data_IF_917052228905
#
_entry.id   IF_917052228905
#
_cell.length_a   1.000
_cell.length_b   1.000
_cell.length_c   1.000
_cell.angle_alpha   90.00
_cell.angle_beta   90.00
_cell.angle_gamma   90.00
#
_symmetry.space_group_name_H-M   'P 1'
#
loop_
_entity.id
_entity.type
_entity.pdbx_description
1 polymer ?
#
# COMPACT_ATOMS: atom_id res chain seq x y z
N UNK A 1 -75.04 -52.53 18.39
CA UNK A 1 -74.66 -52.09 17.01
C UNK A 1 -74.41 -50.65 16.57
N UNK A 2 -75.16 -49.79 16.95
CA UNK A 2 -74.99 -48.18 16.70
C UNK A 2 -73.71 -47.71 16.84
N UNK A 3 -72.88 -48.16 18.40
CA UNK A 3 -71.81 -47.48 19.01
C UNK A 3 -70.61 -47.98 18.03
N UNK A 4 -70.59 -48.73 17.53
CA UNK A 4 -69.64 -49.39 17.14
C UNK A 4 -69.83 -48.61 15.93
N UNK A 5 -70.34 -48.17 14.87
CA UNK A 5 -70.74 -47.22 13.43
C UNK A 5 -69.78 -45.75 13.80
N UNK A 6 -70.06 -45.49 14.97
CA UNK A 6 -69.87 -44.45 15.77
C UNK A 6 -68.21 -44.39 15.82
N UNK A 7 -67.83 -45.23 16.50
CA UNK A 7 -66.70 -45.41 16.80
C UNK A 7 -65.99 -45.33 15.67
N UNK A 8 -66.05 -46.23 14.68
CA UNK A 8 -65.31 -46.09 13.44
C UNK A 8 -65.61 -44.95 12.16
N UNK A 9 -66.60 -44.31 12.34
CA UNK A 9 -66.52 -42.89 11.41
C UNK A 9 -65.59 -42.19 12.66
N UNK A 10 -65.53 -42.21 13.71
CA UNK A 10 -64.41 -40.98 14.19
C UNK A 10 -63.12 -41.32 14.46
N UNK A 11 -62.37 -42.70 14.37
CA UNK A 11 -61.06 -43.30 13.51
C UNK A 11 -60.84 -42.59 12.39
N UNK A 12 -62.32 -42.95 11.11
CA UNK A 12 -61.54 -42.40 9.86
C UNK A 12 -61.16 -40.82 9.45
N UNK A 13 -62.20 -39.98 10.53
CA UNK A 13 -62.32 -38.61 10.37
C UNK A 13 -61.14 -38.30 11.30
N UNK A 14 -60.43 -39.23 12.12
CA UNK A 14 -59.23 -38.54 12.66
C UNK A 14 -58.15 -39.01 12.13
N UNK A 15 -58.16 -39.86 11.12
CA UNK A 15 -56.72 -40.29 10.20
C UNK A 15 -56.97 -39.59 9.24
N UNK A 16 -58.44 -38.98 8.59
CA UNK A 16 -58.07 -37.68 7.55
C UNK A 16 -57.75 -36.42 8.18
N UNK A 17 -58.27 -36.22 9.02
CA UNK A 17 -57.86 -34.52 9.55
C UNK A 17 -56.19 -35.14 9.62
N UNK A 18 -55.28 -36.13 9.95
CA UNK A 18 -53.95 -36.66 10.20
C UNK A 18 -53.96 -36.10 8.54
N UNK A 19 -54.08 -36.74 7.83
CA UNK A 19 -53.17 -37.32 6.93
C UNK A 19 -53.04 -35.38 5.99
N UNK A 20 -54.32 -34.91 6.45
CA UNK A 20 -54.54 -33.33 5.79
C UNK A 20 -53.41 -32.52 6.93
N UNK A 21 -53.02 -32.87 7.75
CA UNK A 21 -52.25 -32.15 8.36
C UNK A 21 -51.15 -32.34 8.34
N UNK A 22 -50.90 -33.26 7.85
CA UNK A 22 -49.32 -33.96 7.29
C UNK A 22 -48.95 -33.14 6.05
N UNK A 23 -50.23 -33.48 5.22
CA UNK A 23 -49.85 -32.85 3.68
C UNK A 23 -49.64 -31.40 3.86
N UNK A 24 -50.22 -30.47 4.46
CA UNK A 24 -49.83 -28.99 5.15
C UNK A 24 -48.53 -28.68 5.70
N UNK A 25 -48.53 -29.77 6.37
CA UNK A 25 -46.70 -29.68 6.81
C UNK A 25 -46.02 -30.01 5.76
N UNK A 26 -46.10 -30.93 5.06
CA UNK A 26 -44.79 -31.40 4.19
C UNK A 26 -45.21 -29.82 2.96
N UNK A 27 -46.00 -29.56 2.49
CA UNK A 27 -46.41 -28.12 1.51
C UNK A 27 -45.58 -27.30 2.25
N UNK A 28 -45.52 -26.65 3.07
CA UNK A 28 -45.35 -25.74 4.34
C UNK A 28 -43.43 -26.03 4.11
N UNK A 29 -42.98 -27.21 4.92
CA UNK A 29 -41.92 -27.34 4.28
C UNK A 29 -40.74 -26.95 3.11
N UNK A 30 -41.44 -27.63 2.20
CA UNK A 30 -41.13 -27.09 0.45
C UNK A 30 -41.04 -25.77 0.80
N UNK A 31 -42.24 -25.31 0.83
CA UNK A 31 -41.86 -23.94 0.32
C UNK A 31 -41.23 -23.07 0.81
N UNK A 32 -40.85 -23.50 2.36
CA UNK A 32 -39.92 -22.53 3.09
C UNK A 32 -38.54 -23.02 2.67
N UNK A 33 -37.93 -24.02 2.13
CA UNK A 33 -36.74 -24.55 1.45
C UNK A 33 -36.54 -23.74 0.13
N UNK A 34 -37.80 -23.67 -0.78
CA UNK A 34 -37.37 -23.04 -1.75
C UNK A 34 -37.46 -21.23 -1.37
N UNK A 35 -38.01 -21.04 -0.47
CA UNK A 35 -37.94 -19.14 -0.05
C UNK A 35 -36.49 -19.33 0.33
N UNK A 36 -35.85 -19.73 1.24
CA UNK A 36 -34.49 -20.22 1.49
C UNK A 36 -33.73 -20.10 0.64
N UNK A 37 -33.71 -20.80 -0.08
CA UNK A 37 -32.98 -21.26 -1.52
C UNK A 37 -33.20 -20.01 -2.30
N UNK A 38 -33.92 -19.45 -2.94
CA UNK A 38 -33.99 -17.90 -3.70
C UNK A 38 -33.56 -17.12 -2.84
N UNK A 39 -33.63 -17.18 -1.48
CA UNK A 39 -32.97 -15.90 -0.84
C UNK A 39 -31.39 -15.69 -0.29
N UNK A 40 -30.69 -17.32 -0.62
CA UNK A 40 -29.55 -17.18 -0.30
C UNK A 40 -29.23 -16.72 -1.75
N UNK A 41 -29.38 -17.46 -2.66
CA UNK A 41 -29.04 -16.95 -4.20
C UNK A 41 -28.81 -15.84 -4.53
N UNK A 42 -30.31 -15.08 -4.40
CA UNK A 42 -29.81 -13.24 -4.20
C UNK A 42 -28.75 -12.78 -3.57
N UNK A 43 -28.96 -13.01 -2.15
CA UNK A 43 -27.87 -12.57 -1.45
C UNK A 43 -26.31 -12.50 -2.03
N UNK A 44 -26.01 -13.99 -2.58
CA UNK A 44 -24.77 -14.32 -3.53
C UNK A 44 -24.39 -13.78 -4.84
N UNK A 45 -25.74 -13.43 -5.41
CA UNK A 45 -25.71 -12.40 -6.45
C UNK A 45 -25.20 -11.03 -6.31
N UNK A 46 -26.00 -9.96 -5.08
CA UNK A 46 -25.82 -8.85 -4.69
C UNK A 46 -24.36 -8.80 -4.35
N UNK A 47 -24.03 -9.89 -3.21
CA UNK A 47 -22.34 -10.06 -2.64
C UNK A 47 -21.53 -9.48 -3.77
N UNK A 48 -21.73 -10.83 -4.90
CA UNK A 48 -20.76 -10.65 -6.48
C UNK A 48 -20.52 -9.06 -6.80
N UNK A 49 -21.91 -8.87 -7.13
CA UNK A 49 -22.06 -7.65 -7.60
C UNK A 49 -21.36 -6.53 -7.05
N UNK A 50 -21.78 -6.55 -5.29
CA UNK A 50 -21.23 -5.14 -4.30
C UNK A 50 -19.35 -5.71 -4.57
N UNK A 51 -19.47 -6.82 -4.39
CA UNK A 51 -17.67 -6.77 -4.33
C UNK A 51 -16.89 -6.27 -5.71
N UNK A 52 -17.70 -6.68 -6.98
CA UNK A 52 -17.78 -5.90 -8.60
C UNK A 52 -17.55 -4.30 -8.48
N UNK A 53 -18.12 -3.74 -8.20
CA UNK A 53 -18.27 -2.59 -7.83
C UNK A 53 -17.17 -1.86 -7.17
N UNK A 54 -17.24 -2.59 -5.82
CA UNK A 54 -15.44 -2.02 -5.02
C UNK A 54 -15.07 -2.10 -5.08
N UNK A 55 -14.02 -2.90 -6.10
CA UNK A 55 -13.03 -3.39 -6.83
C UNK A 55 -13.13 -2.51 -7.88
N UNK A 56 -13.81 -2.10 -8.63
CA UNK A 56 -13.88 -0.84 -10.10
C UNK A 56 -13.64 0.32 -9.25
N UNK A 57 -14.05 0.77 -8.19
CA UNK A 57 -14.23 1.94 -7.79
C UNK A 57 -12.85 2.45 -7.10
N UNK A 58 -12.34 1.13 -6.02
CA UNK A 58 -11.15 1.39 -5.43
C UNK A 58 -9.99 1.85 -6.58
N UNK A 59 -10.05 0.80 -8.28
CA UNK A 59 -9.12 1.14 -8.94
C UNK A 59 -8.88 2.54 -9.32
N UNK A 60 -10.32 3.06 -9.50
CA UNK A 60 -10.51 3.96 -10.14
C UNK A 60 -9.76 5.14 -9.35
N UNK A 61 -10.20 5.13 -7.89
CA UNK A 61 -9.98 6.44 -7.14
C UNK A 61 -8.20 5.80 -6.99
N UNK A 62 -7.59 4.96 -6.84
CA UNK A 62 -6.15 4.85 -6.70
C UNK A 62 -5.60 5.65 -7.87
N UNK A 63 -6.30 5.20 -9.20
CA UNK A 63 -5.90 6.16 -10.57
C UNK A 63 -5.74 7.80 -10.33
N UNK A 64 -6.80 8.33 -9.42
CA UNK A 64 -7.27 9.30 -9.36
C UNK A 64 -6.15 10.18 -8.79
N UNK A 65 -5.72 9.60 -7.24
CA UNK A 65 -4.82 9.93 -6.29
C UNK A 65 -3.34 10.04 -7.06
N UNK A 66 -3.00 8.72 -8.01
CA UNK A 66 -1.72 9.01 -8.72
C UNK A 66 -1.76 10.04 -9.46
N UNK A 67 -2.83 10.25 -10.06
CA UNK A 67 -2.48 11.85 -10.98
C UNK A 67 -2.08 12.56 -10.22
N UNK A 68 -3.11 12.88 -9.61
CA UNK A 68 -2.83 14.19 -8.52
C UNK A 68 -1.60 14.26 -8.15
N UNK A 69 -0.68 13.01 -7.17
CA UNK A 69 0.19 12.99 -7.09
C UNK A 69 1.67 13.51 -7.57
N UNK A 70 1.29 12.91 -8.70
CA UNK A 70 2.17 12.85 -10.00
C UNK A 70 2.18 14.34 -10.36
N UNK A 71 0.64 15.52 -10.29
CA UNK A 71 0.91 16.64 -10.79
C UNK A 71 1.20 17.46 -9.69
N UNK A 72 1.36 17.06 -8.72
CA UNK A 72 1.99 18.13 -7.19
C UNK A 72 3.44 17.57 -7.22
N UNK A 73 3.75 16.46 -7.16
CA UNK A 73 5.46 16.37 -7.60
C UNK A 73 6.03 17.42 -8.66
N UNK A 74 5.21 17.31 -9.53
CA UNK A 74 5.98 17.87 -10.73
C UNK A 74 6.08 19.07 -10.62
N UNK A 75 4.92 19.99 -10.01
CA UNK A 75 4.73 21.44 -9.59
C UNK A 75 5.88 21.77 -8.65
N UNK A 76 6.04 20.77 -7.45
CA UNK A 76 7.15 21.30 -7.05
C UNK A 76 8.42 20.33 -6.87
N UNK A 77 8.40 19.74 -7.74
CA UNK A 77 10.06 19.70 -8.52
C UNK A 77 10.92 20.30 -8.54
N UNK A 78 10.91 21.81 -8.41
CA UNK A 78 11.35 23.55 -8.51
C UNK A 78 11.95 22.96 -6.87
N UNK A 79 11.59 22.83 -6.07
CA UNK A 79 11.21 22.95 -4.32
C UNK A 79 12.03 21.80 -3.55
N UNK A 80 11.83 20.67 -4.64
CA UNK A 80 12.72 19.84 -4.26
C UNK A 80 14.59 20.03 -4.30
N UNK A 81 15.27 20.74 -3.54
CA UNK A 81 16.70 20.78 -4.53
C UNK A 81 16.87 18.89 -4.68
N UNK A 82 17.13 18.80 -5.72
CA UNK A 82 17.77 17.55 -6.51
C UNK A 82 18.73 17.24 -5.91
N UNK A 83 18.74 16.46 -4.54
CA UNK A 83 19.80 15.64 -3.49
C UNK A 83 20.39 15.17 -4.80
N UNK A 84 21.16 15.90 -5.38
CA UNK A 84 22.44 15.43 -6.16
C UNK A 84 23.50 14.81 -5.09
N UNK A 85 23.62 13.50 -4.56
CA UNK A 85 24.27 12.51 -3.81
C UNK A 85 25.40 13.18 -3.66
N UNK A 86 25.81 14.30 -4.64
CA UNK A 86 27.34 14.61 -4.48
C UNK A 86 27.43 16.25 -4.26
N UNK A 87 25.67 17.01 -4.06
CA UNK A 87 25.45 18.59 -4.52
C UNK A 87 25.68 19.12 -3.18
N UNK A 88 26.84 19.31 -2.59
CA UNK A 88 27.01 20.40 -0.93
C UNK A 88 26.71 21.30 -1.58
N UNK A 89 25.71 22.51 -1.21
CA UNK A 89 25.15 23.75 -1.75
C UNK A 89 26.30 24.51 -1.06
N UNK A 90 26.67 24.63 0.07
CA UNK A 90 27.77 24.96 0.68
C UNK A 90 29.21 25.05 0.72
N UNK A 91 30.25 25.52 1.08
CA UNK A 91 31.66 24.96 0.87
C UNK A 91 31.79 24.80 2.14
N UNK A 92 32.24 23.18 2.30
CA UNK A 92 32.36 22.89 3.35
C UNK A 92 33.74 23.78 4.22
N UNK A 93 33.33 23.85 5.60
CA UNK A 93 34.69 24.14 6.37
C UNK A 93 35.70 23.43 6.85
N UNK A 94 35.72 21.70 5.89
CA UNK A 94 36.35 21.24 6.04
C UNK A 94 37.53 21.10 5.12
N UNK A 95 38.09 21.30 4.87
CA UNK A 95 38.91 21.14 3.55
C UNK A 95 40.47 21.43 3.92
N UNK A 96 41.27 21.08 3.06
CA UNK A 96 43.04 20.90 3.25
C UNK A 96 43.70 20.42 2.53
N UNK A 97 45.58 20.37 2.77
CA UNK A 97 45.99 19.49 2.03
C UNK A 97 46.45 18.32 2.49
N UNK A 98 46.33 17.35 1.68
CA UNK A 98 46.66 16.19 2.72
C UNK A 98 47.31 15.04 1.28
N UNK A 99 48.62 14.61 1.78
CA UNK A 99 49.62 14.32 0.81
C UNK A 99 49.45 14.32 -0.61
N UNK A 100 49.92 15.73 -0.28
CA UNK A 100 50.23 16.74 -1.93
C UNK A 100 48.87 17.17 -2.59
N UNK A 101 47.60 16.74 -2.26
CA UNK A 101 46.34 17.00 -2.96
C UNK A 101 45.51 17.61 -1.83
N UNK A 102 44.89 18.29 -2.46
CA UNK A 102 43.51 19.15 -2.06
C UNK A 102 42.05 18.31 -1.86
N UNK A 103 41.65 18.17 -0.69
CA UNK A 103 40.86 16.95 0.04
C UNK A 103 39.83 18.09 0.50
N UNK A 104 38.72 17.53 0.52
CA UNK A 104 36.90 17.82 1.36
C UNK A 104 36.29 17.12 1.74
N UNK A 105 36.04 17.72 2.98
CA UNK A 105 34.98 16.38 3.64
C UNK A 105 33.61 16.45 2.72
N UNK A 106 33.29 15.42 3.57
CA UNK A 106 32.23 14.84 2.53
C UNK A 106 31.22 15.35 3.81
N UNK A 107 29.98 16.39 3.10
CA UNK A 107 29.06 16.70 4.15
C UNK A 107 27.93 16.01 3.70
N UNK A 108 27.99 15.05 5.07
CA UNK A 108 27.32 13.91 5.75
C UNK A 108 26.88 14.67 7.29
N UNK A 109 25.39 15.07 7.38
CA UNK A 109 25.02 16.17 8.19
C UNK A 109 25.05 15.16 9.04
N UNK A 110 25.55 13.91 9.99
CA UNK A 110 25.75 12.96 10.46
C UNK A 110 27.54 12.49 11.31
N UNK A 111 28.13 12.57 12.08
CA UNK A 111 28.88 12.44 11.85
C UNK A 111 28.93 10.44 12.27
N UNK A 112 29.23 10.37 11.46
CA UNK A 112 29.72 8.42 11.04
C UNK A 112 30.32 7.83 12.51
N UNK A 113 29.65 6.91 12.86
CA UNK A 113 30.76 6.68 14.20
C UNK A 113 32.00 6.47 13.88
N UNK A 114 32.71 5.87 12.76
CA UNK A 114 33.80 5.93 12.38
C UNK A 114 34.42 7.24 11.93
N UNK A 115 34.42 8.72 12.35
CA UNK A 115 34.84 9.69 11.97
C UNK A 115 35.12 10.28 10.93
N UNK A 116 35.31 12.10 10.38
CA UNK A 116 35.18 12.84 9.41
C UNK A 116 35.38 11.90 8.16
N UNK A 117 34.87 11.87 7.08
CA UNK A 117 35.20 11.14 5.69
C UNK A 117 35.32 12.44 4.39
N UNK A 118 36.49 11.88 3.90
CA UNK A 118 37.24 12.56 2.78
C UNK A 118 37.34 12.09 1.61
N UNK A 119 37.47 13.05 0.72
CA UNK A 119 37.49 12.48 -0.51
C UNK A 119 38.46 13.67 -1.04
N UNK A 120 39.18 12.97 -2.58
CA UNK A 120 39.89 14.12 -3.50
C UNK A 120 39.33 15.28 -4.56
N UNK A 121 39.37 16.39 -4.10
CA UNK A 121 39.04 17.77 -5.21
C UNK A 121 39.47 17.59 -6.31
N UNK A 122 38.85 17.35 -7.74
CA UNK A 122 39.67 17.82 -9.11
C UNK A 122 38.67 19.00 -9.07
N UNK A 123 39.65 19.92 -10.43
CA UNK A 123 38.86 20.67 -11.00
C UNK A 123 39.11 20.61 -12.32
N UNK A 124 37.61 20.34 -13.25
CA UNK A 124 38.00 20.51 -14.96
C UNK A 124 38.89 19.06 -15.34
N UNK A 125 39.65 18.64 -15.03
CA UNK A 125 40.52 17.99 -15.78
C UNK A 125 41.89 17.12 -15.17
N UNK A 126 41.58 17.69 -13.62
CA UNK A 126 43.12 16.74 -12.78
C UNK A 126 42.80 16.98 -11.38
N UNK A 127 43.29 15.88 -10.95
CA UNK A 127 43.86 16.09 -9.59
C UNK A 127 44.67 17.33 -8.90
N UNK A 128 43.80 18.38 -7.97
CA UNK A 128 44.28 19.52 -7.40
C UNK A 128 45.70 19.21 -6.69
N UNK A 129 46.46 19.33 -6.91
CA UNK A 129 48.02 19.78 -6.29
C UNK A 129 48.24 20.68 -5.15
N UNK A 130 48.42 20.17 -3.73
CA UNK A 130 48.85 21.91 -2.85
C UNK A 130 50.13 21.49 -2.36
N UNK A 131 51.04 22.03 -1.54
CA UNK A 131 51.60 22.78 -0.82
C UNK A 131 51.27 22.94 0.60
N UNK A 132 50.00 23.74 1.02
CA UNK A 132 49.28 24.45 2.25
C UNK A 132 47.43 24.02 1.95
N UNK A 133 47.49 24.44 2.99
CA UNK A 133 45.54 24.11 3.15
C UNK A 133 45.28 25.36 2.21
N UNK A 134 45.92 26.41 2.28
CA UNK A 134 44.90 27.73 2.03
C UNK A 134 45.30 27.55 0.42
N UNK A 135 45.87 26.65 -0.08
CA UNK A 135 46.30 26.30 -1.78
C UNK A 135 44.63 25.72 -2.10
N UNK A 136 43.79 25.15 -0.85
CA UNK A 136 42.71 24.45 -1.73
C UNK A 136 41.66 25.39 -0.91
N UNK A 137 40.64 24.82 -1.66
CA UNK A 137 39.03 26.18 -1.62
C UNK A 137 38.05 25.28 -1.27
N UNK A 138 37.59 25.75 -0.14
CA UNK A 138 36.12 24.41 0.56
C UNK A 138 35.23 24.71 -0.16
N UNK A 139 34.98 25.06 -1.65
CA UNK A 139 34.04 25.34 -2.68
C UNK A 139 34.26 24.25 -3.84
N UNK A 140 35.28 23.21 -3.49
CA UNK A 140 35.51 22.54 -4.58
C UNK A 140 34.84 20.66 -4.20
N UNK A 141 34.22 20.62 -5.40
CA UNK A 141 33.44 19.07 -4.54
C UNK A 141 34.47 17.51 -4.88
N UNK A 142 34.04 16.98 -4.44
CA UNK A 142 34.56 15.91 -4.09
C UNK A 142 34.32 14.90 -5.88
N UNK A 143 35.39 14.69 -5.75
CA UNK A 143 35.65 13.79 -7.73
C UNK A 143 35.48 11.96 -7.31
N UNK A 144 35.99 11.77 -6.06
CA UNK A 144 35.54 10.59 -5.14
C UNK A 144 34.61 9.72 -4.09
N UNK A 145 34.18 8.96 -5.01
CA UNK A 145 33.23 8.52 -3.20
C UNK A 145 34.22 8.80 -2.04
N UNK A 146 33.63 8.99 -1.13
CA UNK A 146 33.94 9.17 0.64
C UNK A 146 34.75 8.40 1.44
N UNK A 147 35.71 8.49 1.54
CA UNK A 147 36.37 7.48 2.54
C UNK A 147 37.27 7.97 3.90
N UNK A 148 37.04 7.24 5.15
CA UNK A 148 37.93 7.12 6.25
C UNK A 148 39.49 7.45 5.83
#
# INVERSE_FOLDING_TARGET
MKNIKISILILVISIIVYLFIEHINRRAYELLNEIEYRGSRSIDEIEKRTRQLINATIFEFNNQITQQINSVVEKNRKYIPLQNPYGATTCTEWFGCHKGYCWAGCSGAFPSLTGPEWCYTTKSKGKMTCSQDQDCNGCWRCSSPCSI
#
